data_IF_127353543634
#
_entry.id   IF_127353543634
#
_cell.length_a   1.000
_cell.length_b   1.000
_cell.length_c   1.000
_cell.angle_alpha   90.00
_cell.angle_beta   90.00
_cell.angle_gamma   90.00
#
_symmetry.space_group_name_H-M   'P 1'
#
loop_
_entity.id
_entity.type
_entity.pdbx_description
1 polymer ?
2 non-polymer ?
3 water ?
#
# COMPACT_ATOMS: atom_id res chain seq x y z
N UNK A 5 15.04 -27.10 20.96
CA UNK A 5 13.94 -26.46 20.24
C UNK A 5 14.33 -25.06 19.80
N UNK A 6 14.70 -24.92 18.53
CA UNK A 6 15.12 -23.65 17.96
C UNK A 6 14.00 -23.13 17.05
N UNK A 7 13.41 -21.99 17.43
CA UNK A 7 12.29 -21.39 16.73
C UNK A 7 12.73 -20.15 15.98
N UNK A 8 12.22 -19.99 14.76
CA UNK A 8 12.50 -18.82 13.92
C UNK A 8 11.19 -18.23 13.48
N UNK A 9 11.06 -16.91 13.62
CA UNK A 9 9.91 -16.16 13.14
C UNK A 9 10.31 -15.38 11.90
N UNK A 10 9.58 -15.59 10.80
CA UNK A 10 9.86 -14.98 9.51
C UNK A 10 8.98 -13.74 9.35
N UNK A 11 9.61 -12.57 9.34
CA UNK A 11 8.94 -11.29 9.12
C UNK A 11 8.77 -11.01 7.63
N UNK A 12 7.56 -10.57 7.25
CA UNK A 12 7.27 -10.08 5.90
C UNK A 12 6.32 -8.90 6.05
N UNK A 13 5.05 -9.18 6.32
CA UNK A 13 4.16 -8.18 6.87
C UNK A 13 4.17 -8.31 8.38
N UNK A 14 3.21 -7.69 9.06
CA UNK A 14 3.14 -7.74 10.50
C UNK A 14 4.44 -7.34 11.16
N UNK A 15 4.99 -6.19 10.79
CA UNK A 15 6.29 -5.74 11.29
C UNK A 15 6.11 -5.03 12.62
N UNK A 16 5.76 -5.80 13.65
CA UNK A 16 5.43 -5.25 14.95
C UNK A 16 5.60 -6.35 15.99
N UNK A 17 5.66 -5.93 17.25
CA UNK A 17 5.64 -6.85 18.37
C UNK A 17 4.29 -6.91 19.06
N UNK A 18 3.40 -5.96 18.82
CA UNK A 18 2.07 -6.04 19.39
C UNK A 18 1.15 -6.84 18.47
N UNK A 19 0.16 -7.48 19.07
CA UNK A 19 -0.85 -8.27 18.37
C UNK A 19 -0.20 -9.12 17.28
N UNK A 20 0.75 -9.95 17.71
CA UNK A 20 1.50 -10.83 16.82
C UNK A 20 1.25 -12.27 17.25
N UNK A 21 0.10 -12.85 16.87
CA UNK A 21 -0.20 -14.23 17.29
C UNK A 21 0.83 -15.25 16.84
N UNK A 22 1.31 -15.15 15.60
CA UNK A 22 2.28 -16.12 15.10
C UNK A 22 3.57 -16.09 15.93
N UNK A 23 4.02 -14.90 16.31
CA UNK A 23 5.23 -14.77 17.11
C UNK A 23 5.01 -15.25 18.54
N UNK A 24 3.87 -14.91 19.12
CA UNK A 24 3.57 -15.37 20.48
C UNK A 24 3.53 -16.90 20.54
N UNK A 25 2.81 -17.54 19.61
CA UNK A 25 2.72 -19.00 19.64
C UNK A 25 4.08 -19.65 19.40
N UNK A 26 4.86 -19.09 18.47
CA UNK A 26 6.18 -19.66 18.19
C UNK A 26 7.09 -19.57 19.41
N UNK A 27 6.95 -18.49 20.18
CA UNK A 27 7.78 -18.28 21.36
C UNK A 27 7.41 -19.27 22.46
N UNK A 28 6.12 -19.54 22.63
CA UNK A 28 5.67 -20.44 23.68
C UNK A 28 6.25 -21.83 23.47
N UNK A 29 6.95 -22.33 24.49
CA UNK A 29 7.56 -23.65 24.41
C UNK A 29 8.90 -23.70 23.71
N UNK A 30 9.46 -22.54 23.33
CA UNK A 30 10.72 -22.47 22.64
C UNK A 30 11.85 -22.17 23.63
N UNK A 31 12.97 -22.85 23.45
CA UNK A 31 14.18 -22.46 24.16
C UNK A 31 14.85 -21.29 23.44
N UNK A 32 14.80 -21.29 22.12
CA UNK A 32 15.45 -20.36 21.23
C UNK A 32 14.38 -19.59 20.48
N UNK A 33 14.56 -18.30 20.28
CA UNK A 33 13.73 -17.53 19.36
C UNK A 33 14.63 -16.58 18.56
N UNK A 34 14.46 -16.60 17.25
CA UNK A 34 15.23 -15.75 16.33
C UNK A 34 14.28 -15.18 15.27
N UNK A 35 14.33 -13.86 15.07
CA UNK A 35 13.45 -13.16 14.15
C UNK A 35 14.22 -12.78 12.90
N UNK A 36 13.72 -13.22 11.74
CA UNK A 36 14.41 -13.03 10.47
C UNK A 36 13.58 -12.17 9.54
N UNK A 37 14.27 -11.42 8.68
CA UNK A 37 13.69 -10.83 7.49
C UNK A 37 14.61 -11.15 6.33
N UNK A 38 14.02 -11.53 5.20
CA UNK A 38 14.77 -11.97 4.03
C UNK A 38 14.50 -11.03 2.87
N UNK A 39 15.56 -10.52 2.23
CA UNK A 39 15.46 -9.74 1.00
C UNK A 39 16.70 -9.98 0.15
N UNK A 40 16.56 -9.82 -1.17
CA UNK A 40 17.76 -9.88 -2.00
C UNK A 40 18.07 -8.52 -2.60
N UNK A 41 19.22 -7.91 -2.28
CA UNK A 41 19.53 -6.59 -2.85
C UNK A 41 19.74 -6.61 -4.35
N UNK A 42 20.19 -7.73 -4.93
CA UNK A 42 20.49 -7.76 -6.36
C UNK A 42 19.24 -7.53 -7.20
N UNK A 43 18.10 -8.02 -6.73
CA UNK A 43 16.84 -7.83 -7.44
C UNK A 43 16.06 -6.62 -6.97
N UNK A 44 16.59 -5.84 -6.03
CA UNK A 44 15.84 -4.71 -5.48
C UNK A 44 15.54 -3.66 -6.55
N UNK A 45 16.47 -3.48 -7.49
CA UNK A 45 16.29 -2.44 -8.49
C UNK A 45 15.30 -2.81 -9.57
N UNK A 46 15.10 -4.10 -9.82
CA UNK A 46 14.28 -4.57 -10.94
C UNK A 46 12.94 -5.14 -10.48
N UNK A 47 12.51 -4.86 -9.25
CA UNK A 47 11.31 -5.46 -8.71
C UNK A 47 10.10 -4.53 -8.69
N UNK A 48 10.14 -3.41 -9.43
CA UNK A 48 9.08 -2.40 -9.40
C UNK A 48 8.77 -1.92 -7.97
N UNK A 49 9.78 -1.87 -7.12
CA UNK A 49 9.66 -1.33 -5.76
C UNK A 49 10.48 -0.06 -5.71
N UNK A 50 9.80 1.08 -5.47
CA UNK A 50 10.48 2.36 -5.47
C UNK A 50 11.25 2.62 -4.19
N UNK A 51 12.01 3.73 -4.22
CA UNK A 51 12.93 4.01 -3.12
C UNK A 51 12.18 4.36 -1.83
N UNK A 52 11.02 5.00 -1.93
CA UNK A 52 10.27 5.34 -0.72
C UNK A 52 9.74 4.09 -0.03
N UNK A 53 9.29 3.09 -0.81
CA UNK A 53 8.85 1.83 -0.20
C UNK A 53 10.02 1.11 0.47
N UNK A 54 11.17 1.05 -0.21
CA UNK A 54 12.36 0.45 0.39
C UNK A 54 12.77 1.19 1.65
N UNK A 55 12.77 2.53 1.62
CA UNK A 55 13.18 3.28 2.80
C UNK A 55 12.24 3.05 3.98
N UNK A 56 10.93 3.05 3.72
CA UNK A 56 9.96 2.76 4.77
C UNK A 56 10.18 1.37 5.34
N UNK A 57 10.43 0.38 4.47
CA UNK A 57 10.69 -0.97 4.94
C UNK A 57 11.94 -1.01 5.83
N UNK A 58 13.06 -0.48 5.33
CA UNK A 58 14.29 -0.51 6.11
C UNK A 58 14.11 0.18 7.45
N UNK A 59 13.32 1.26 7.50
CA UNK A 59 13.04 1.93 8.76
C UNK A 59 12.15 1.06 9.66
N UNK A 60 11.19 0.32 9.07
CA UNK A 60 10.46 -0.68 9.84
C UNK A 60 11.41 -1.67 10.49
N UNK A 61 12.41 -2.12 9.73
CA UNK A 61 13.32 -3.14 10.23
C UNK A 61 14.22 -2.59 11.32
N UNK A 62 14.66 -1.33 11.18
CA UNK A 62 15.45 -0.70 12.23
C UNK A 62 14.65 -0.60 13.52
N UNK A 63 13.37 -0.27 13.43
CA UNK A 63 12.53 -0.15 14.61
C UNK A 63 12.27 -1.52 15.26
N UNK A 64 12.02 -2.56 14.46
CA UNK A 64 11.90 -3.90 15.01
C UNK A 64 13.18 -4.31 15.73
N UNK A 65 14.32 -4.08 15.08
CA UNK A 65 15.60 -4.42 15.69
C UNK A 65 15.80 -3.68 17.01
N UNK A 66 15.48 -2.38 17.04
CA UNK A 66 15.61 -1.62 18.28
C UNK A 66 14.69 -2.16 19.36
N UNK A 67 13.42 -2.41 19.01
CA UNK A 67 12.47 -2.91 19.99
C UNK A 67 12.81 -4.31 20.45
N UNK A 68 13.43 -5.11 19.57
CA UNK A 68 13.91 -6.43 19.99
C UNK A 68 15.07 -6.30 20.98
N UNK A 69 15.89 -5.27 20.81
CA UNK A 69 16.97 -5.03 21.75
C UNK A 69 16.43 -4.82 23.17
N UNK A 70 15.31 -4.10 23.29
CA UNK A 70 14.72 -3.87 24.60
C UNK A 70 14.34 -5.17 25.28
N UNK A 71 13.93 -6.18 24.52
CA UNK A 71 13.66 -7.51 25.06
C UNK A 71 14.90 -8.40 25.05
N UNK A 72 16.07 -7.83 24.82
CA UNK A 72 17.38 -8.51 24.80
C UNK A 72 17.56 -9.40 23.58
N UNK A 73 16.72 -9.27 22.56
CA UNK A 73 16.91 -10.03 21.35
C UNK A 73 17.40 -9.11 20.24
N UNK A 74 17.46 -9.63 19.02
CA UNK A 74 17.95 -8.87 17.86
C UNK A 74 17.26 -9.38 16.61
N UNK A 75 17.21 -8.53 15.59
CA UNK A 75 16.63 -8.89 14.30
C UNK A 75 17.73 -9.39 13.35
N UNK A 76 17.42 -10.44 12.59
CA UNK A 76 18.37 -11.02 11.65
C UNK A 76 17.89 -10.69 10.23
N UNK A 77 18.65 -9.87 9.51
CA UNK A 77 18.34 -9.57 8.12
C UNK A 77 19.25 -10.41 7.24
N UNK A 78 18.65 -11.26 6.40
CA UNK A 78 19.40 -12.19 5.56
C UNK A 78 19.22 -11.80 4.11
N UNK A 79 20.32 -11.79 3.38
CA UNK A 79 20.33 -11.45 1.96
C UNK A 79 20.17 -12.71 1.13
N UNK A 80 19.13 -12.77 0.31
CA UNK A 80 18.93 -13.90 -0.57
C UNK A 80 17.45 -14.17 -0.78
N UNK A 81 17.19 -15.29 -1.43
CA UNK A 81 15.86 -15.82 -1.74
C UNK A 81 15.43 -16.80 -0.66
N UNK A 82 14.17 -16.71 -0.21
CA UNK A 82 13.72 -17.59 0.88
C UNK A 82 13.84 -19.07 0.58
N UNK A 83 13.62 -19.50 -0.66
CA UNK A 83 13.75 -20.92 -0.97
C UNK A 83 15.19 -21.38 -0.81
N UNK A 84 16.14 -20.49 -1.07
CA UNK A 84 17.55 -20.84 -0.98
C UNK A 84 18.09 -20.69 0.44
N UNK A 85 17.61 -19.71 1.20
CA UNK A 85 18.25 -19.43 2.49
C UNK A 85 17.71 -20.35 3.59
N UNK A 86 16.44 -20.71 3.54
CA UNK A 86 15.83 -21.44 4.65
C UNK A 86 16.43 -22.83 4.87
N UNK A 87 16.74 -23.62 3.85
CA UNK A 87 17.45 -24.89 4.14
C UNK A 87 18.73 -24.67 4.91
N UNK A 88 19.55 -23.69 4.50
CA UNK A 88 20.82 -23.46 5.19
C UNK A 88 20.60 -23.05 6.64
N UNK A 89 19.54 -22.29 6.90
CA UNK A 89 19.29 -21.84 8.27
C UNK A 89 18.74 -22.96 9.14
N UNK A 90 17.88 -23.80 8.57
CA UNK A 90 17.39 -24.97 9.27
C UNK A 90 18.54 -25.80 9.80
N UNK A 91 19.51 -26.11 8.94
CA UNK A 91 20.66 -26.90 9.34
C UNK A 91 21.61 -26.09 10.23
N UNK A 92 21.87 -24.83 9.88
CA UNK A 92 22.85 -24.04 10.63
C UNK A 92 22.38 -23.78 12.06
N UNK A 93 21.09 -23.53 12.25
CA UNK A 93 20.56 -23.14 13.55
C UNK A 93 19.70 -24.22 14.18
N UNK A 94 19.59 -25.39 13.56
CA UNK A 94 18.85 -26.53 14.09
C UNK A 94 17.40 -26.14 14.36
N UNK A 95 16.74 -25.63 13.33
CA UNK A 95 15.41 -25.04 13.49
C UNK A 95 14.38 -26.14 13.74
N UNK A 96 13.60 -25.98 14.80
CA UNK A 96 12.46 -26.83 15.11
C UNK A 96 11.12 -26.19 14.79
N UNK A 97 11.01 -24.86 14.88
CA UNK A 97 9.77 -24.15 14.62
C UNK A 97 10.01 -23.00 13.65
N UNK A 98 9.08 -22.81 12.73
CA UNK A 98 9.07 -21.68 11.81
C UNK A 98 7.68 -21.07 11.83
N UNK A 99 7.59 -19.77 12.07
CA UNK A 99 6.29 -19.10 12.15
C UNK A 99 6.21 -17.92 11.20
N UNK A 100 5.04 -17.73 10.61
CA UNK A 100 4.77 -16.63 9.68
C UNK A 100 3.36 -16.13 9.95
N UNK A 101 3.16 -14.84 9.73
CA UNK A 101 1.81 -14.33 9.62
C UNK A 101 1.23 -14.77 8.28
N UNK A 102 -0.03 -15.20 8.31
CA UNK A 102 -0.69 -15.65 7.09
C UNK A 102 -0.75 -14.52 6.06
N UNK A 103 -0.46 -14.88 4.80
CA UNK A 103 -0.54 -13.96 3.66
C UNK A 103 -1.58 -14.49 2.68
N UNK A 104 -2.69 -13.76 2.52
CA UNK A 104 -3.80 -14.19 1.68
C UNK A 104 -3.54 -13.97 0.19
N UNK A 105 -2.58 -13.13 -0.18
CA UNK A 105 -2.41 -12.78 -1.59
C UNK A 105 -1.86 -13.96 -2.37
N UNK A 106 -2.36 -14.19 -3.60
CA UNK A 106 -2.10 -15.47 -4.30
C UNK A 106 -0.63 -15.82 -4.46
N UNK A 107 0.20 -14.86 -4.88
CA UNK A 107 1.61 -15.17 -5.07
C UNK A 107 2.32 -15.40 -3.74
N UNK A 108 1.91 -14.69 -2.68
CA UNK A 108 2.42 -14.98 -1.37
C UNK A 108 2.01 -16.36 -0.85
N UNK A 109 0.77 -16.76 -1.15
CA UNK A 109 0.30 -18.08 -0.75
C UNK A 109 1.08 -19.18 -1.44
N UNK A 110 1.36 -19.04 -2.73
CA UNK A 110 2.18 -20.04 -3.43
C UNK A 110 3.60 -20.04 -2.87
N UNK A 111 4.15 -18.86 -2.57
CA UNK A 111 5.49 -18.81 -2.02
C UNK A 111 5.53 -19.51 -0.67
N UNK A 112 4.55 -19.23 0.19
CA UNK A 112 4.52 -19.83 1.52
C UNK A 112 4.30 -21.33 1.45
N UNK A 113 3.48 -21.80 0.50
CA UNK A 113 3.30 -23.23 0.33
C UNK A 113 4.61 -23.93 0.00
N UNK A 114 5.45 -23.31 -0.85
CA UNK A 114 6.74 -23.91 -1.14
C UNK A 114 7.62 -23.94 0.09
N UNK A 115 7.61 -22.88 0.89
CA UNK A 115 8.43 -22.85 2.10
C UNK A 115 7.90 -23.85 3.12
N UNK A 116 6.57 -23.97 3.25
CA UNK A 116 6.02 -24.94 4.17
C UNK A 116 6.43 -26.36 3.79
N UNK A 117 6.44 -26.67 2.49
CA UNK A 117 6.87 -28.00 2.08
C UNK A 117 8.32 -28.25 2.46
N UNK A 118 9.19 -27.25 2.26
CA UNK A 118 10.60 -27.45 2.60
C UNK A 118 10.81 -27.52 4.11
N UNK A 119 10.03 -26.76 4.89
CA UNK A 119 10.16 -26.84 6.34
C UNK A 119 9.70 -28.22 6.84
N UNK A 120 8.55 -28.69 6.36
CA UNK A 120 8.05 -29.98 6.80
C UNK A 120 8.95 -31.12 6.32
N UNK A 121 9.36 -31.08 5.06
CA UNK A 121 10.28 -32.08 4.54
C UNK A 121 11.60 -32.10 5.30
N UNK A 122 11.91 -31.04 6.04
CA UNK A 122 13.10 -31.00 6.87
C UNK A 122 12.78 -31.20 8.35
N UNK A 123 11.56 -31.57 8.69
CA UNK A 123 11.20 -31.75 10.07
C UNK A 123 11.07 -30.49 10.89
N UNK A 124 10.62 -29.39 10.29
CA UNK A 124 10.38 -28.13 10.97
C UNK A 124 8.88 -27.89 11.07
N UNK A 125 8.40 -27.56 12.27
CA UNK A 125 6.98 -27.29 12.46
C UNK A 125 6.64 -25.87 12.03
N UNK A 126 5.59 -25.73 11.23
CA UNK A 126 5.21 -24.45 10.62
C UNK A 126 3.98 -23.88 11.32
N UNK A 127 4.14 -22.74 11.97
CA UNK A 127 3.05 -22.05 12.65
C UNK A 127 2.57 -20.91 11.77
N UNK A 128 1.28 -20.89 11.44
CA UNK A 128 0.67 -19.84 10.62
C UNK A 128 -0.49 -19.23 11.39
N UNK A 129 -0.50 -17.91 11.52
CA UNK A 129 -1.55 -17.23 12.25
C UNK A 129 -2.03 -16.02 11.45
N UNK A 130 -3.33 -15.78 11.51
CA UNK A 130 -3.96 -14.68 10.79
C UNK A 130 -3.86 -13.43 11.65
N UNK A 131 -3.24 -12.38 11.12
CA UNK A 131 -3.25 -11.11 11.83
C UNK A 131 -3.06 -9.90 10.91
N UNK A 132 -2.96 -10.07 9.60
CA UNK A 132 -2.94 -8.92 8.70
C UNK A 132 -4.33 -8.39 8.39
N UNK A 133 -5.37 -9.19 8.66
CA UNK A 133 -6.74 -8.84 8.34
C UNK A 133 -7.60 -8.96 9.59
N UNK A 134 -8.81 -8.41 9.53
CA UNK A 134 -9.71 -8.49 10.66
C UNK A 134 -10.30 -9.88 10.80
N UNK A 135 -10.59 -10.54 9.68
CA UNK A 135 -11.31 -11.81 9.68
C UNK A 135 -10.51 -12.87 8.95
N UNK A 136 -10.91 -14.12 9.18
CA UNK A 136 -10.45 -15.26 8.39
C UNK A 136 -11.14 -15.17 7.03
N UNK A 137 -10.37 -14.83 5.99
CA UNK A 137 -10.97 -14.57 4.69
C UNK A 137 -11.57 -15.84 4.08
N UNK A 138 -10.99 -17.00 4.37
CA UNK A 138 -11.57 -18.25 3.89
C UNK A 138 -12.90 -18.54 4.58
N UNK A 139 -13.07 -18.10 5.83
CA UNK A 139 -14.36 -18.25 6.48
C UNK A 139 -15.41 -17.35 5.86
N UNK A 140 -15.02 -16.13 5.47
CA UNK A 140 -15.94 -15.26 4.74
C UNK A 140 -16.34 -15.89 3.41
N UNK A 141 -15.36 -16.48 2.71
CA UNK A 141 -15.62 -17.04 1.39
C UNK A 141 -16.50 -18.28 1.49
N UNK A 142 -16.31 -19.08 2.54
CA UNK A 142 -17.21 -20.21 2.76
C UNK A 142 -18.63 -19.73 3.01
N UNK A 143 -18.80 -18.78 3.94
CA UNK A 143 -20.13 -18.25 4.24
C UNK A 143 -20.81 -17.63 3.02
N UNK A 144 -20.04 -17.27 1.98
CA UNK A 144 -20.61 -16.80 0.72
C UNK A 144 -20.85 -17.93 -0.27
N UNK A 145 -20.60 -19.18 0.12
CA UNK A 145 -20.83 -20.30 -0.76
C UNK A 145 -19.65 -20.77 -1.58
N UNK A 146 -18.42 -20.40 -1.20
CA UNK A 146 -17.24 -20.81 -1.93
C UNK A 146 -16.72 -19.80 -2.94
N UNK A 147 -17.51 -18.78 -3.27
CA UNK A 147 -17.03 -17.72 -4.14
C UNK A 147 -16.91 -16.42 -3.36
N UNK A 148 -15.88 -15.61 -3.62
CA UNK A 148 -15.75 -14.35 -2.91
C UNK A 148 -16.87 -13.39 -3.30
N UNK A 149 -17.34 -12.56 -2.38
CA UNK A 149 -18.33 -11.54 -2.75
C UNK A 149 -17.79 -10.63 -3.84
N UNK A 150 -18.65 -10.30 -4.80
CA UNK A 150 -18.29 -9.45 -5.92
C UNK A 150 -18.69 -8.00 -5.70
N UNK A 151 -19.40 -7.69 -4.62
CA UNK A 151 -19.84 -6.32 -4.33
C UNK A 151 -19.52 -5.97 -2.89
N UNK A 152 -19.22 -4.70 -2.66
CA UNK A 152 -19.03 -4.21 -1.30
C UNK A 152 -20.27 -4.41 -0.45
N UNK A 153 -21.46 -4.30 -1.06
CA UNK A 153 -22.70 -4.48 -0.31
C UNK A 153 -22.82 -5.90 0.22
N UNK A 154 -22.58 -6.89 -0.63
CA UNK A 154 -22.63 -8.29 -0.18
C UNK A 154 -21.57 -8.56 0.88
N UNK A 155 -20.39 -7.97 0.73
CA UNK A 155 -19.33 -8.18 1.71
C UNK A 155 -19.77 -7.67 3.08
N UNK A 156 -20.42 -6.51 3.13
CA UNK A 156 -20.87 -5.96 4.42
C UNK A 156 -21.92 -6.87 5.05
N UNK A 157 -22.77 -7.50 4.23
CA UNK A 157 -23.73 -8.45 4.76
C UNK A 157 -23.05 -9.59 5.50
N UNK A 158 -22.04 -10.21 4.88
CA UNK A 158 -21.38 -11.35 5.51
C UNK A 158 -20.64 -10.92 6.78
N UNK A 159 -20.00 -9.75 6.75
CA UNK A 159 -19.30 -9.27 7.93
C UNK A 159 -20.30 -9.00 9.07
N UNK A 160 -21.48 -8.50 8.72
CA UNK A 160 -22.48 -8.23 9.76
C UNK A 160 -22.95 -9.51 10.43
N UNK A 161 -22.96 -10.62 9.72
CA UNK A 161 -23.30 -11.91 10.29
C UNK A 161 -22.10 -12.61 10.92
N UNK A 162 -20.91 -12.01 10.84
CA UNK A 162 -19.73 -12.61 11.46
C UNK A 162 -19.80 -12.44 12.98
N UNK A 163 -19.14 -13.36 13.68
CA UNK A 163 -19.02 -13.22 15.12
C UNK A 163 -18.12 -12.04 15.48
N UNK A 164 -18.40 -11.37 16.60
CA UNK A 164 -17.57 -10.22 16.98
C UNK A 164 -16.11 -10.61 17.17
N UNK A 165 -15.21 -9.77 16.67
CA UNK A 165 -13.79 -10.07 16.71
C UNK A 165 -13.29 -10.12 18.16
N UNK A 166 -12.37 -11.04 18.42
CA UNK A 166 -11.82 -11.23 19.75
C UNK A 166 -10.97 -10.05 20.17
N UNK A 168 -7.73 -9.05 20.86
CA UNK A 168 -6.57 -9.25 20.00
C UNK A 168 -5.58 -10.25 20.58
N UNK A 169 -4.28 -9.91 20.57
CA UNK A 169 -3.24 -10.78 21.09
C UNK A 169 -2.29 -9.98 21.96
N UNK A 170 -1.77 -10.61 23.01
CA UNK A 170 -0.88 -9.93 23.93
C UNK A 170 0.42 -9.53 23.23
N UNK A 171 0.95 -8.37 23.61
CA UNK A 171 2.22 -7.91 23.07
C UNK A 171 3.37 -8.79 23.58
N UNK A 172 4.39 -8.94 22.74
CA UNK A 172 5.60 -9.66 23.13
C UNK A 172 6.37 -8.79 24.11
N UNK A 173 6.46 -9.22 25.37
CA UNK A 173 7.16 -8.51 26.43
C UNK A 173 8.25 -9.41 27.01
N UNK A 174 8.87 -8.94 28.09
CA UNK A 174 9.78 -9.81 28.85
C UNK A 174 9.01 -10.94 29.52
N UNK A 175 7.80 -10.64 30.01
CA UNK A 175 6.97 -11.68 30.63
C UNK A 175 6.47 -12.68 29.60
N UNK A 176 6.32 -12.26 28.35
CA UNK A 176 5.86 -13.17 27.30
C UNK A 176 7.00 -14.04 26.81
N UNK A 177 8.18 -13.46 26.60
CA UNK A 177 9.33 -14.24 26.15
C UNK A 177 9.72 -15.25 27.23
N UNK A 178 9.76 -14.80 28.48
CA UNK A 178 10.12 -15.70 29.57
C UNK A 178 11.55 -16.18 29.44
N UNK A 179 11.74 -17.47 29.69
CA UNK A 179 13.07 -18.09 29.60
C UNK A 179 13.29 -18.57 28.16
N UNK A 180 13.40 -17.61 27.26
CA UNK A 180 13.70 -17.86 25.85
C UNK A 180 14.81 -16.92 25.40
N UNK A 181 15.85 -17.47 24.79
CA UNK A 181 17.07 -16.75 24.48
C UNK A 181 17.25 -16.57 22.98
N UNK A 182 18.13 -15.64 22.62
CA UNK A 182 18.53 -15.43 21.23
C UNK A 182 20.04 -15.53 21.12
N UNK A 183 20.57 -16.50 20.37
CA UNK A 183 22.03 -16.58 20.20
C UNK A 183 22.53 -15.40 19.40
N UNK A 184 23.50 -14.66 19.96
CA UNK A 184 24.02 -13.45 19.36
C UNK A 184 25.54 -13.51 19.28
N UNK A 185 26.09 -13.04 18.17
CA UNK A 185 27.53 -12.94 17.96
C UNK A 185 27.93 -11.48 17.86
N UNK A 186 29.22 -11.21 18.09
CA UNK A 186 29.73 -9.84 17.97
C UNK A 186 29.80 -9.40 16.52
N UNK A 187 29.91 -10.35 15.58
CA UNK A 187 29.89 -10.07 14.16
C UNK A 187 28.47 -9.94 13.59
N UNK A 188 27.46 -9.73 14.44
CA UNK A 188 26.07 -9.81 13.98
C UNK A 188 25.74 -8.65 13.04
N UNK A 189 26.18 -7.44 13.38
CA UNK A 189 25.77 -6.26 12.62
C UNK A 189 26.34 -6.27 11.20
N UNK A 190 27.57 -6.75 11.02
CA UNK A 190 28.10 -6.80 9.66
C UNK A 190 27.62 -8.02 8.89
N UNK A 191 26.96 -8.96 9.56
CA UNK A 191 26.43 -10.16 8.91
C UNK A 191 24.92 -10.07 8.69
N UNK A 192 24.17 -9.65 9.72
CA UNK A 192 22.71 -9.62 9.65
C UNK A 192 22.15 -8.22 9.91
N UNK A 193 22.97 -7.19 9.75
CA UNK A 193 22.51 -5.84 10.03
C UNK A 193 21.53 -5.34 8.98
N UNK A 194 20.68 -4.41 9.39
CA UNK A 194 19.68 -3.87 8.46
C UNK A 194 20.39 -3.21 7.30
N UNK A 195 20.03 -3.51 6.05
CA UNK A 195 20.74 -2.93 4.91
C UNK A 195 20.51 -1.44 4.79
N UNK A 196 21.46 -0.77 4.14
CA UNK A 196 21.28 0.60 3.72
C UNK A 196 20.67 0.63 2.32
N UNK A 197 20.10 1.78 1.97
CA UNK A 197 19.56 1.96 0.61
C UNK A 197 20.65 1.84 -0.44
N UNK A 198 21.86 2.33 -0.12
CA UNK A 198 22.98 2.21 -1.04
C UNK A 198 23.28 0.75 -1.38
N UNK A 199 23.25 -0.13 -0.36
CA UNK A 199 23.46 -1.55 -0.63
C UNK A 199 22.45 -2.09 -1.63
N UNK A 200 21.21 -1.58 -1.58
CA UNK A 200 20.19 -1.97 -2.54
C UNK A 200 20.39 -1.32 -3.90
N UNK A 201 21.38 -0.44 -4.04
CA UNK A 201 21.66 0.21 -5.30
C UNK A 201 21.01 1.56 -5.50
N UNK A 202 20.40 2.14 -4.48
CA UNK A 202 19.74 3.43 -4.62
C UNK A 202 20.69 4.56 -4.24
N UNK A 203 20.67 5.63 -5.04
CA UNK A 203 21.36 6.87 -4.69
C UNK A 203 20.50 7.63 -3.70
N UNK A 204 21.09 8.02 -2.57
CA UNK A 204 20.38 8.74 -1.53
C UNK A 204 20.82 10.20 -1.41
N UNK A 205 21.75 10.65 -2.26
CA UNK A 205 22.32 11.98 -2.10
C UNK A 205 21.26 13.07 -2.16
N UNK A 206 20.27 12.90 -3.02
CA UNK A 206 19.21 13.88 -3.16
C UNK A 206 18.02 13.70 -2.23
N UNK A 207 18.10 12.78 -1.28
CA UNK A 207 16.97 12.49 -0.41
C UNK A 207 16.87 13.50 0.73
N UNK A 208 15.63 13.70 1.20
CA UNK A 208 15.34 14.41 2.44
C UNK A 208 14.63 13.46 3.39
N UNK A 209 14.50 13.90 4.65
CA UNK A 209 13.88 13.06 5.67
C UNK A 209 12.47 12.63 5.23
N UNK A 210 12.16 11.35 5.48
CA UNK A 210 10.89 10.81 5.02
C UNK A 210 9.73 11.50 5.73
N UNK A 211 8.72 11.86 4.94
CA UNK A 211 7.46 12.37 5.47
C UNK A 211 6.72 11.30 6.27
N UNK A 212 6.89 10.03 5.89
CA UNK A 212 6.27 8.89 6.57
C UNK A 212 7.37 8.00 7.17
N UNK A 213 7.80 8.27 8.40
CA UNK A 213 8.82 7.41 9.02
C UNK A 213 8.25 6.02 9.28
N UNK A 214 9.07 5.02 9.07
CA UNK A 214 8.60 3.66 9.22
C UNK A 214 8.68 3.16 10.66
N UNK A 215 7.92 2.11 10.94
CA UNK A 215 8.16 1.31 12.12
C UNK A 215 6.96 1.31 13.06
N UNK A 216 6.97 0.34 13.97
CA UNK A 216 5.87 0.15 14.90
C UNK A 216 5.82 1.27 15.94
N UNK A 217 6.98 1.77 16.36
CA UNK A 217 7.01 2.89 17.30
C UNK A 217 6.30 4.11 16.75
N UNK A 218 6.66 4.51 15.53
CA UNK A 218 6.00 5.64 14.88
C UNK A 218 4.50 5.39 14.73
N UNK A 219 4.12 4.15 14.37
CA UNK A 219 2.71 3.82 14.17
C UNK A 219 1.91 3.95 15.48
N UNK A 220 2.48 3.48 16.60
CA UNK A 220 1.73 3.54 17.85
C UNK A 220 1.71 4.96 18.41
N UNK A 221 2.77 5.72 18.20
CA UNK A 221 2.74 7.15 18.55
C UNK A 221 1.66 7.87 17.74
N UNK A 222 1.58 7.60 16.45
CA UNK A 222 0.55 8.23 15.63
C UNK A 222 -0.84 7.80 16.07
N UNK A 223 -0.99 6.55 16.50
CA UNK A 223 -2.32 6.04 16.84
C UNK A 223 -2.91 6.80 18.03
N UNK A 224 -2.10 7.06 19.06
CA UNK A 224 -2.59 7.81 20.20
C UNK A 224 -2.97 9.22 19.81
N UNK A 225 -2.13 9.89 19.01
CA UNK A 225 -2.45 11.24 18.57
C UNK A 225 -3.63 11.25 17.61
N UNK A 226 -3.75 10.23 16.76
CA UNK A 226 -4.88 10.15 15.84
C UNK A 226 -6.20 10.05 16.60
N UNK A 227 -6.22 9.26 17.66
CA UNK A 227 -7.45 9.11 18.45
C UNK A 227 -7.77 10.40 19.19
N UNK A 228 -6.75 11.11 19.67
CA UNK A 228 -6.98 12.38 20.34
C UNK A 228 -7.66 13.37 19.41
N UNK A 229 -7.16 13.48 18.17
CA UNK A 229 -7.75 14.44 17.23
C UNK A 229 -9.18 14.05 16.87
N UNK A 230 -9.45 12.75 16.76
CA UNK A 230 -10.80 12.26 16.48
C UNK A 230 -11.63 12.13 17.75
N UNK A 242 -9.84 20.54 2.00
CA UNK A 242 -9.11 21.79 1.83
C UNK A 242 -7.69 21.56 1.33
N UNK A 243 -6.94 22.66 1.16
CA UNK A 243 -5.55 22.55 0.71
C UNK A 243 -4.70 21.81 1.73
N UNK A 244 -4.96 22.03 3.02
CA UNK A 244 -4.16 21.39 4.05
C UNK A 244 -4.46 19.90 4.15
N UNK A 245 -5.68 19.49 3.76
CA UNK A 245 -6.01 18.06 3.73
C UNK A 245 -5.12 17.31 2.77
N UNK A 246 -4.72 17.96 1.67
CA UNK A 246 -3.91 17.28 0.67
C UNK A 246 -2.53 16.92 1.21
N UNK A 247 -2.05 17.62 2.24
CA UNK A 247 -0.73 17.37 2.77
C UNK A 247 -0.77 16.19 3.73
N UNK A 248 0.36 15.47 3.79
CA UNK A 248 0.43 14.30 4.65
C UNK A 248 0.10 14.67 6.09
N UNK A 249 -0.67 13.81 6.75
CA UNK A 249 -1.03 14.19 8.10
C UNK A 249 -0.08 13.53 9.10
N UNK A 250 0.30 14.25 10.16
CA UNK A 250 1.15 13.63 11.19
C UNK A 250 0.44 12.54 11.98
N UNK A 251 -0.86 12.38 11.82
CA UNK A 251 -1.61 11.29 12.44
C UNK A 251 -2.11 10.28 11.41
N UNK A 252 -1.65 10.37 10.16
CA UNK A 252 -2.04 9.38 9.17
C UNK A 252 -1.48 8.01 9.50
N UNK A 253 -2.30 6.97 9.29
CA UNK A 253 -1.95 5.61 9.69
C UNK A 253 -1.90 4.61 8.53
N UNK A 254 -2.27 5.02 7.32
CA UNK A 254 -2.48 4.04 6.27
C UNK A 254 -1.21 3.29 5.86
N UNK A 255 -0.02 3.90 5.77
CA UNK A 255 1.18 3.08 5.46
C UNK A 255 1.51 2.06 6.53
N UNK A 256 1.25 2.41 7.80
CA UNK A 256 1.57 1.49 8.89
C UNK A 256 0.63 0.29 8.90
N UNK A 257 -0.61 0.47 8.42
CA UNK A 257 -1.51 -0.68 8.26
C UNK A 257 -1.05 -1.59 7.14
N UNK A 258 -0.49 -1.01 6.06
CA UNK A 258 -0.07 -1.83 4.92
C UNK A 258 1.15 -2.68 5.27
N UNK A 259 2.13 -2.08 5.94
CA UNK A 259 3.34 -2.81 6.30
C UNK A 259 3.18 -3.66 7.55
N UNK A 260 2.08 -3.51 8.28
CA UNK A 260 1.90 -4.27 9.50
C UNK A 260 2.51 -3.68 10.75
N UNK A 261 3.00 -2.43 10.70
CA UNK A 261 3.48 -1.80 11.92
C UNK A 261 2.34 -1.51 12.88
N UNK A 262 1.13 -1.39 12.36
CA UNK A 262 -0.06 -1.18 13.16
C UNK A 262 -1.04 -2.30 12.84
N UNK A 263 -1.46 -3.02 13.88
CA UNK A 263 -2.43 -4.09 13.68
C UNK A 263 -3.79 -3.50 13.32
N UNK A 264 -4.41 -4.03 12.27
CA UNK A 264 -5.74 -3.55 11.91
C UNK A 264 -6.75 -3.89 13.01
N UNK A 265 -6.49 -4.97 13.75
CA UNK A 265 -7.41 -5.37 14.81
C UNK A 265 -7.31 -4.43 16.01
N UNK A 266 -6.07 -4.05 16.39
CA UNK A 266 -5.90 -3.06 17.44
C UNK A 266 -6.55 -1.74 17.05
N UNK A 267 -6.30 -1.28 15.82
CA UNK A 267 -6.92 -0.05 15.33
C UNK A 267 -8.44 -0.14 15.42
N UNK A 268 -9.00 -1.31 15.10
CA UNK A 268 -10.44 -1.50 15.14
C UNK A 268 -10.99 -1.32 16.56
N UNK A 269 -10.35 -1.97 17.54
CA UNK A 269 -10.81 -1.87 18.92
C UNK A 269 -10.71 -0.45 19.45
N UNK A 270 -9.59 0.23 19.19
CA UNK A 270 -9.43 1.60 19.65
C UNK A 270 -10.47 2.51 19.03
N UNK A 271 -10.78 2.32 17.74
CA UNK A 271 -11.83 3.09 17.10
C UNK A 271 -13.18 2.82 17.74
N UNK A 272 -13.47 1.55 18.03
CA UNK A 272 -14.76 1.20 18.62
C UNK A 272 -14.95 1.85 19.98
N UNK A 273 -13.91 1.77 20.82
CA UNK A 273 -14.06 2.23 22.20
C UNK A 273 -14.04 3.75 22.29
N UNK A 274 -13.29 4.43 21.41
CA UNK A 274 -13.40 5.88 21.38
C UNK A 274 -14.79 6.32 20.91
N UNK A 275 -15.33 5.62 19.91
CA UNK A 275 -16.68 5.94 19.45
C UNK A 275 -17.69 5.73 20.57
N UNK A 276 -17.55 4.63 21.33
CA UNK A 276 -18.45 4.38 22.44
C UNK A 276 -18.36 5.49 23.48
N UNK A 277 -17.14 5.98 23.75
CA UNK A 277 -16.97 7.08 24.68
C UNK A 277 -17.55 8.38 24.13
N UNK A 278 -17.36 8.64 22.83
CA UNK A 278 -17.88 9.87 22.23
C UNK A 278 -19.40 9.86 22.19
N UNK A 279 -20.00 8.71 21.91
CA UNK A 279 -21.45 8.58 21.90
C UNK A 279 -21.94 7.72 23.06
N UNK A 284 -23.20 2.56 16.45
CA UNK A 284 -21.95 1.91 16.04
C UNK A 284 -21.90 1.60 14.54
N UNK A 285 -21.88 2.64 13.71
CA UNK A 285 -22.02 2.46 12.26
C UNK A 285 -20.72 1.96 11.65
N UNK A 286 -20.76 1.74 10.34
CA UNK A 286 -19.58 1.38 9.57
C UNK A 286 -18.93 2.60 8.93
N UNK A 287 -19.41 3.80 9.27
CA UNK A 287 -18.79 5.02 8.77
C UNK A 287 -17.32 5.10 9.17
N UNK A 288 -17.00 4.74 10.41
CA UNK A 288 -15.64 4.80 10.91
C UNK A 288 -14.81 3.58 10.56
N UNK A 289 -15.44 2.47 10.20
CA UNK A 289 -14.73 1.27 9.76
C UNK A 289 -14.68 1.15 8.25
N UNK A 290 -15.10 2.19 7.51
CA UNK A 290 -15.27 2.05 6.08
C UNK A 290 -13.98 1.69 5.37
N UNK A 291 -12.88 2.35 5.74
CA UNK A 291 -11.61 2.07 5.08
C UNK A 291 -11.13 0.66 5.37
N UNK A 292 -11.32 0.19 6.60
CA UNK A 292 -10.86 -1.16 6.96
C UNK A 292 -11.68 -2.22 6.24
N UNK A 293 -12.97 -1.96 6.02
CA UNK A 293 -13.81 -2.95 5.33
C UNK A 293 -13.45 -3.05 3.85
N UNK A 294 -13.14 -1.91 3.22
CA UNK A 294 -12.70 -1.95 1.83
C UNK A 294 -11.39 -2.71 1.71
N UNK A 295 -10.47 -2.47 2.64
CA UNK A 295 -9.23 -3.23 2.73
C UNK A 295 -9.52 -4.72 2.81
N UNK A 296 -10.37 -5.10 3.76
CA UNK A 296 -10.71 -6.50 3.96
C UNK A 296 -11.38 -7.09 2.71
N UNK A 297 -12.23 -6.30 2.05
CA UNK A 297 -12.98 -6.79 0.91
C UNK A 297 -12.08 -7.13 -0.28
N UNK A 298 -11.07 -6.29 -0.55
CA UNK A 298 -10.19 -6.55 -1.68
C UNK A 298 -9.26 -7.72 -1.41
N UNK A 299 -8.81 -7.87 -0.15
CA UNK A 299 -8.05 -9.07 0.20
C UNK A 299 -8.88 -10.32 -0.05
N UNK A 300 -10.16 -10.30 0.36
CA UNK A 300 -11.03 -11.45 0.16
C UNK A 300 -11.24 -11.74 -1.31
N UNK A 301 -11.38 -10.69 -2.13
CA UNK A 301 -11.66 -10.90 -3.55
C UNK A 301 -10.44 -11.41 -4.31
N UNK A 302 -9.24 -11.02 -3.88
CA UNK A 302 -8.02 -11.37 -4.62
C UNK A 302 -7.45 -12.74 -4.25
N UNK A 303 -7.84 -13.31 -3.11
CA UNK A 303 -7.01 -14.35 -2.52
C UNK A 303 -7.01 -15.63 -3.37
N UNK A 304 -8.12 -15.93 -4.04
CA UNK A 304 -8.20 -17.11 -4.90
C UNK A 304 -8.11 -16.75 -6.38
N UNK A 305 -7.70 -15.53 -6.71
CA UNK A 305 -7.66 -15.08 -8.11
C UNK A 305 -6.23 -14.70 -8.48
N UNK A 306 -5.47 -15.60 -9.11
CA UNK A 306 -4.07 -15.26 -9.44
C UNK A 306 -3.93 -14.26 -10.57
N UNK A 307 -4.98 -13.99 -11.35
CA UNK A 307 -4.96 -12.94 -12.37
C UNK A 307 -5.73 -11.71 -11.93
N UNK A 308 -5.87 -11.50 -10.61
CA UNK A 308 -6.58 -10.34 -10.07
C UNK A 308 -6.01 -9.02 -10.59
N UNK A 309 -4.72 -8.97 -10.91
CA UNK A 309 -4.09 -7.73 -11.37
C UNK A 309 -4.04 -7.63 -12.89
N UNK A 310 -4.81 -8.45 -13.60
CA UNK A 310 -4.84 -8.48 -15.05
C UNK A 310 -6.24 -8.16 -15.55
N UNK A 311 -6.34 -7.77 -16.82
CA UNK A 311 -7.64 -7.70 -17.47
C UNK A 311 -7.93 -8.98 -18.23
N UNK A 312 -7.08 -9.32 -19.19
CA UNK A 312 -7.26 -10.56 -19.93
C UNK A 312 -7.06 -11.76 -19.01
N UNK A 313 -7.99 -12.72 -19.08
CA UNK A 313 -7.94 -13.90 -18.24
C UNK A 313 -8.43 -13.70 -16.83
N UNK A 314 -8.75 -12.47 -16.44
CA UNK A 314 -9.30 -12.21 -15.11
C UNK A 314 -10.82 -12.37 -15.18
N UNK A 315 -11.39 -13.40 -14.56
CA UNK A 315 -12.82 -13.67 -14.74
C UNK A 315 -13.76 -12.63 -14.12
N UNK A 316 -13.28 -11.71 -13.28
CA UNK A 316 -14.18 -10.72 -12.67
C UNK A 316 -14.05 -9.37 -13.33
N UNK A 317 -13.27 -9.26 -14.42
CA UNK A 317 -12.87 -7.98 -14.99
C UNK A 317 -13.54 -7.80 -16.34
N UNK A 318 -14.16 -6.65 -16.52
CA UNK A 318 -14.73 -6.30 -17.82
C UNK A 318 -13.60 -6.14 -18.84
N UNK A 319 -13.78 -6.72 -20.03
CA UNK A 319 -12.81 -6.56 -21.11
C UNK A 319 -13.08 -5.25 -21.84
N UNK A 320 -12.17 -4.30 -21.71
CA UNK A 320 -12.33 -2.95 -22.26
C UNK A 320 -11.14 -2.69 -23.17
N UNK A 321 -11.35 -2.21 -24.39
CA UNK A 321 -10.23 -1.94 -25.33
C UNK A 321 -9.52 -0.63 -25.01
N UNK A 322 -8.66 -0.69 -23.99
CA UNK A 322 -7.88 0.48 -23.59
C UNK A 322 -6.87 0.88 -24.67
N UNK A 323 -6.54 2.16 -24.72
CA UNK A 323 -5.49 2.62 -25.61
C UNK A 323 -4.14 2.12 -25.14
N UNK A 324 -3.26 1.79 -26.09
CA UNK A 324 -1.86 1.53 -25.81
C UNK A 324 -1.08 2.79 -26.23
N UNK A 325 -0.53 3.49 -25.25
CA UNK A 325 0.07 4.81 -25.49
C UNK A 325 1.18 5.05 -24.48
N UNK A 326 2.36 4.43 -24.71
CA UNK A 326 3.45 4.55 -23.73
C UNK A 326 3.92 5.98 -23.49
N UNK A 327 3.87 6.85 -24.51
CA UNK A 327 4.33 8.22 -24.31
C UNK A 327 3.38 8.99 -23.41
N UNK A 328 2.08 8.79 -23.57
CA UNK A 328 1.11 9.44 -22.69
C UNK A 328 1.18 8.86 -21.28
N UNK A 329 1.31 7.54 -21.17
CA UNK A 329 1.50 6.91 -19.86
C UNK A 329 2.68 7.51 -19.12
N UNK A 330 3.81 7.67 -19.82
CA UNK A 330 5.01 8.19 -19.18
C UNK A 330 4.84 9.65 -18.76
N UNK A 331 4.08 10.43 -19.52
CA UNK A 331 3.78 11.79 -19.08
C UNK A 331 2.98 11.77 -17.78
N UNK A 332 1.95 10.92 -17.70
CA UNK A 332 1.17 10.83 -16.48
C UNK A 332 2.02 10.34 -15.31
N UNK A 333 2.80 9.27 -15.53
CA UNK A 333 3.61 8.70 -14.46
C UNK A 333 4.62 9.71 -13.92
N UNK A 334 5.21 10.51 -14.81
CA UNK A 334 6.29 11.39 -14.41
C UNK A 334 5.80 12.78 -14.06
N UNK A 335 4.50 12.99 -14.00
CA UNK A 335 3.95 14.29 -13.69
C UNK A 335 4.32 15.34 -14.73
N UNK A 336 4.16 15.00 -16.01
CA UNK A 336 4.46 15.91 -17.12
C UNK A 336 3.24 16.11 -18.01
N UNK A 337 2.04 16.03 -17.43
CA UNK A 337 0.83 16.11 -18.23
C UNK A 337 0.53 17.51 -18.73
N UNK A 338 1.10 18.55 -18.12
CA UNK A 338 0.73 19.92 -18.45
C UNK A 338 -0.48 20.42 -17.69
N UNK A 339 -1.11 19.56 -16.90
CA UNK A 339 -2.18 19.95 -15.99
C UNK A 339 -1.58 20.05 -14.61
N UNK A 340 -1.39 21.26 -14.06
CA UNK A 340 -0.67 21.36 -12.78
C UNK A 340 -1.30 20.57 -11.64
N UNK A 341 -2.63 20.48 -11.58
CA UNK A 341 -3.28 19.69 -10.55
C UNK A 341 -2.84 18.24 -10.61
N UNK A 342 -2.88 17.64 -11.80
CA UNK A 342 -2.45 16.26 -11.99
C UNK A 342 -0.97 16.11 -11.72
N UNK A 343 -0.15 17.06 -12.22
CA UNK A 343 1.30 16.94 -12.08
C UNK A 343 1.75 17.16 -10.64
N UNK A 344 1.06 18.02 -9.88
CA UNK A 344 1.44 18.22 -8.49
C UNK A 344 1.12 16.98 -7.66
N UNK A 345 0.02 16.32 -7.96
CA UNK A 345 -0.34 15.09 -7.26
C UNK A 345 0.66 13.98 -7.56
N UNK A 346 0.96 13.74 -8.83
CA UNK A 346 1.93 12.70 -9.17
C UNK A 346 3.31 13.03 -8.63
N UNK A 347 3.60 14.31 -8.41
CA UNK A 347 4.88 14.71 -7.84
C UNK A 347 4.92 14.45 -6.34
N UNK A 348 3.85 14.82 -5.62
CA UNK A 348 3.74 14.44 -4.22
C UNK A 348 3.85 12.92 -4.05
N UNK A 349 3.19 12.16 -4.92
CA UNK A 349 3.25 10.70 -4.81
C UNK A 349 4.68 10.19 -4.95
N UNK A 350 5.38 10.62 -5.99
CA UNK A 350 6.75 10.18 -6.21
C UNK A 350 7.69 10.64 -5.09
N UNK A 351 7.50 11.84 -4.57
CA UNK A 351 8.42 12.36 -3.56
C UNK A 351 8.18 11.77 -2.18
N UNK A 352 6.92 11.47 -1.84
CA UNK A 352 6.58 11.12 -0.46
C UNK A 352 5.96 9.74 -0.30
N UNK A 353 5.31 9.19 -1.31
CA UNK A 353 4.72 7.89 -1.21
C UNK A 353 3.28 7.86 -0.74
N UNK A 354 2.64 9.02 -0.54
CA UNK A 354 1.26 9.06 -0.11
C UNK A 354 0.58 10.26 -0.73
N UNK A 355 -0.63 10.06 -1.25
CA UNK A 355 -1.50 11.16 -1.66
C UNK A 355 -2.90 10.90 -1.10
N UNK A 356 -3.64 11.99 -0.95
CA UNK A 356 -5.02 11.93 -0.48
C UNK A 356 -5.88 11.09 -1.42
N UNK A 357 -6.89 10.43 -0.85
CA UNK A 357 -7.78 9.58 -1.65
C UNK A 357 -8.50 10.37 -2.73
N UNK A 358 -8.84 11.64 -2.48
CA UNK A 358 -9.45 12.46 -3.52
C UNK A 358 -8.46 12.77 -4.62
N UNK A 359 -7.17 12.88 -4.29
CA UNK A 359 -6.16 13.10 -5.32
C UNK A 359 -5.91 11.82 -6.13
N UNK A 360 -6.06 10.65 -5.50
CA UNK A 360 -5.98 9.40 -6.24
C UNK A 360 -7.11 9.30 -7.26
N UNK A 361 -8.33 9.62 -6.82
CA UNK A 361 -9.47 9.69 -7.74
C UNK A 361 -9.14 10.57 -8.94
N UNK A 362 -8.56 11.75 -8.67
CA UNK A 362 -8.28 12.70 -9.75
C UNK A 362 -7.30 12.12 -10.76
N UNK A 363 -6.12 11.66 -10.31
CA UNK A 363 -5.13 11.22 -11.29
C UNK A 363 -5.55 9.89 -11.94
N UNK A 364 -6.29 9.05 -11.22
CA UNK A 364 -6.68 7.75 -11.78
C UNK A 364 -7.81 7.91 -12.79
N UNK A 365 -8.76 8.80 -12.49
CA UNK A 365 -9.77 9.14 -13.49
C UNK A 365 -9.11 9.70 -14.75
N UNK A 366 -8.17 10.63 -14.58
CA UNK A 366 -7.46 11.22 -15.71
C UNK A 366 -6.82 10.13 -16.58
N UNK A 367 -6.14 9.16 -15.94
CA UNK A 367 -5.43 8.17 -16.73
C UNK A 367 -6.38 7.24 -17.48
N UNK A 368 -7.50 6.84 -16.86
CA UNK A 368 -8.30 5.73 -17.36
C UNK A 368 -9.61 6.22 -17.93
N UNK A 369 -10.69 6.26 -17.16
CA UNK A 369 -12.00 6.50 -17.75
C UNK A 369 -12.19 7.96 -18.16
N UNK A 370 -11.35 8.85 -17.68
CA UNK A 370 -11.53 10.27 -17.89
C UNK A 370 -10.90 10.77 -19.18
N UNK A 371 -9.57 10.81 -19.24
CA UNK A 371 -8.88 11.55 -20.28
C UNK A 371 -8.06 10.69 -21.22
N UNK A 372 -7.16 9.86 -20.71
CA UNK A 372 -6.21 9.17 -21.58
C UNK A 372 -6.68 7.79 -22.02
N UNK A 373 -7.68 7.20 -21.34
CA UNK A 373 -8.22 5.89 -21.73
C UNK A 373 -7.12 4.82 -21.78
N UNK A 374 -6.19 4.90 -20.83
CA UNK A 374 -5.11 3.93 -20.69
C UNK A 374 -5.52 2.91 -19.64
N UNK A 375 -5.05 1.67 -19.81
CA UNK A 375 -5.53 0.59 -18.95
C UNK A 375 -5.23 0.84 -17.47
N UNK A 376 -6.19 0.47 -16.62
CA UNK A 376 -5.99 0.50 -15.18
C UNK A 376 -4.78 -0.34 -14.75
N UNK A 377 -4.44 -1.38 -15.53
CA UNK A 377 -3.25 -2.17 -15.20
C UNK A 377 -1.98 -1.31 -15.21
N UNK A 378 -1.93 -0.28 -16.06
CA UNK A 378 -0.73 0.53 -16.15
C UNK A 378 -0.63 1.51 -14.99
N UNK A 379 -1.76 2.12 -14.59
CA UNK A 379 -1.76 2.92 -13.38
C UNK A 379 -1.44 2.12 -12.14
N UNK A 380 -1.94 0.89 -12.07
CA UNK A 380 -1.65 0.05 -10.90
C UNK A 380 -0.16 -0.19 -10.76
N UNK A 381 0.54 -0.44 -11.86
CA UNK A 381 1.97 -0.69 -11.80
C UNK A 381 2.74 0.54 -11.29
N UNK A 382 2.34 1.74 -11.73
CA UNK A 382 3.00 2.95 -11.25
C UNK A 382 2.72 3.13 -9.76
N UNK A 383 1.46 2.98 -9.36
CA UNK A 383 1.12 3.11 -7.94
C UNK A 383 1.80 2.01 -7.13
N UNK A 384 1.89 0.79 -7.66
CA UNK A 384 2.63 -0.25 -6.96
C UNK A 384 4.04 0.20 -6.63
N UNK A 385 4.70 0.87 -7.57
CA UNK A 385 6.06 1.32 -7.34
C UNK A 385 6.12 2.40 -6.24
N UNK A 386 5.20 3.37 -6.26
CA UNK A 386 5.37 4.60 -5.51
C UNK A 386 4.52 4.72 -4.25
N UNK A 387 3.40 4.01 -4.17
CA UNK A 387 2.43 4.22 -3.10
C UNK A 387 2.77 3.34 -1.91
N UNK A 388 2.79 3.93 -0.71
CA UNK A 388 3.18 3.22 0.49
C UNK A 388 2.06 2.37 1.09
N UNK A 389 0.79 2.70 0.85
CA UNK A 389 -0.26 2.14 1.69
C UNK A 389 -1.17 1.15 0.97
N UNK A 390 -0.79 0.68 -0.21
CA UNK A 390 -1.67 -0.18 -0.99
C UNK A 390 -0.95 -1.47 -1.36
N UNK A 391 -1.35 -2.56 -0.71
CA UNK A 391 -0.93 -3.90 -1.10
C UNK A 391 -1.45 -4.24 -2.50
N UNK A 392 -0.86 -5.28 -3.08
CA UNK A 392 -1.23 -5.82 -4.39
C UNK A 392 -2.74 -6.00 -4.52
N UNK A 393 -3.38 -6.59 -3.51
CA UNK A 393 -4.82 -6.82 -3.59
C UNK A 393 -5.58 -5.50 -3.62
N UNK A 394 -5.18 -4.55 -2.77
CA UNK A 394 -5.89 -3.27 -2.65
C UNK A 394 -5.64 -2.41 -3.88
N UNK A 395 -4.40 -2.37 -4.35
CA UNK A 395 -4.05 -1.58 -5.52
C UNK A 395 -4.82 -2.07 -6.74
N UNK A 396 -4.77 -3.38 -7.01
CA UNK A 396 -5.49 -3.91 -8.15
C UNK A 396 -6.99 -3.72 -8.01
N UNK A 397 -7.52 -4.03 -6.83
CA UNK A 397 -8.94 -3.85 -6.59
C UNK A 397 -9.37 -2.41 -6.79
N UNK A 398 -8.55 -1.47 -6.34
CA UNK A 398 -8.93 -0.07 -6.40
C UNK A 398 -8.93 0.42 -7.84
N UNK A 399 -7.95 -0.04 -8.64
CA UNK A 399 -7.87 0.38 -10.03
C UNK A 399 -8.98 -0.24 -10.87
N UNK A 400 -9.32 -1.51 -10.65
CA UNK A 400 -10.46 -2.10 -11.35
C UNK A 400 -11.75 -1.38 -10.98
N UNK A 401 -11.88 -0.99 -9.71
CA UNK A 401 -13.11 -0.37 -9.25
C UNK A 401 -13.32 1.00 -9.89
N UNK A 402 -12.29 1.85 -9.88
CA UNK A 402 -12.46 3.22 -10.37
C UNK A 402 -12.59 3.27 -11.89
N UNK A 403 -12.08 2.26 -12.59
CA UNK A 403 -12.18 2.25 -14.04
C UNK A 403 -13.41 1.52 -14.55
N UNK A 404 -14.35 1.17 -13.65
CA UNK A 404 -15.54 0.36 -13.97
C UNK A 404 -15.18 -0.97 -14.62
N UNK A 405 -14.07 -1.56 -14.24
CA UNK A 405 -13.72 -2.87 -14.79
C UNK A 405 -14.23 -4.01 -13.92
N UNK A 406 -14.53 -3.74 -12.65
CA UNK A 406 -15.11 -4.75 -11.78
C UNK A 406 -15.80 -4.03 -10.62
N UNK A 407 -16.52 -4.81 -9.82
CA UNK A 407 -17.18 -4.30 -8.61
C UNK A 407 -18.16 -3.17 -8.91
N UNK A 408 -18.76 -3.19 -10.09
CA UNK A 408 -19.53 -2.03 -10.55
C UNK A 408 -20.76 -1.81 -9.67
N UNK A 409 -20.92 -0.58 -9.17
CA UNK A 409 -22.15 -0.19 -8.49
C UNK A 409 -22.79 1.07 -9.08
N UNK A 410 -22.04 1.89 -9.81
CA UNK A 410 -22.57 3.08 -10.46
C UNK A 410 -21.50 3.65 -11.37
N UNK A 411 -21.93 4.48 -12.32
CA UNK A 411 -20.98 5.28 -13.08
C UNK A 411 -20.41 6.37 -12.18
N UNK A 412 -19.24 6.86 -12.53
CA UNK A 412 -18.54 7.81 -11.69
C UNK A 412 -18.58 9.21 -12.27
N UNK A 413 -18.53 10.20 -11.38
CA UNK A 413 -18.26 11.55 -11.80
C UNK A 413 -16.91 11.62 -12.51
N UNK A 414 -16.87 12.33 -13.64
CA UNK A 414 -15.61 12.57 -14.34
C UNK A 414 -14.97 13.84 -13.78
N UNK A 415 -13.87 13.68 -13.04
CA UNK A 415 -13.23 14.81 -12.38
C UNK A 415 -12.57 15.73 -13.41
N UNK A 416 -12.69 17.03 -13.17
CA UNK A 416 -12.09 18.00 -14.05
C UNK A 416 -10.64 18.23 -13.64
N UNK A 417 -9.65 18.02 -14.51
CA UNK A 417 -8.26 18.21 -14.07
C UNK A 417 -7.87 19.66 -13.83
N UNK A 418 -8.71 20.61 -14.20
CA UNK A 418 -8.44 22.00 -13.87
C UNK A 418 -9.30 22.44 -12.70
N UNK A 419 -10.61 22.23 -12.80
CA UNK A 419 -11.53 22.81 -11.84
C UNK A 419 -11.57 22.11 -10.49
N UNK A 420 -11.33 20.79 -10.45
CA UNK A 420 -11.54 20.08 -9.20
C UNK A 420 -10.61 20.59 -8.11
N UNK A 421 -9.32 20.73 -8.42
CA UNK A 421 -8.39 21.21 -7.42
C UNK A 421 -8.50 22.69 -7.16
N UNK A 422 -8.96 23.45 -8.16
CA UNK A 422 -9.15 24.88 -7.98
C UNK A 422 -10.19 25.16 -6.91
N UNK A 423 -11.28 24.39 -6.89
CA UNK A 423 -12.24 24.49 -5.79
C UNK A 423 -11.64 23.96 -4.49
N UNK A 424 -10.77 22.96 -4.55
CA UNK A 424 -10.08 22.52 -3.34
C UNK A 424 -9.20 23.63 -2.78
N UNK A 425 -8.48 24.34 -3.65
CA UNK A 425 -7.49 25.32 -3.23
C UNK A 425 -7.44 26.43 -4.26
N UNK A 426 -8.25 27.48 -4.09
CA UNK A 426 -8.30 28.53 -5.12
C UNK A 426 -6.96 29.20 -5.35
N UNK A 427 -6.15 29.35 -4.31
CA UNK A 427 -4.85 30.01 -4.47
C UNK A 427 -3.82 29.13 -5.15
N UNK A 428 -4.04 27.82 -5.17
CA UNK A 428 -3.05 26.91 -5.71
C UNK A 428 -1.83 26.72 -4.84
N UNK A 429 -2.00 26.81 -3.51
CA UNK A 429 -0.88 26.55 -2.61
C UNK A 429 -0.34 25.12 -2.78
N UNK A 430 -1.22 24.15 -3.00
CA UNK A 430 -0.76 22.78 -3.23
C UNK A 430 0.10 22.70 -4.49
N UNK A 431 -0.37 23.32 -5.58
CA UNK A 431 0.42 23.41 -6.81
C UNK A 431 1.78 24.01 -6.55
N UNK A 432 1.81 25.16 -5.85
CA UNK A 432 3.05 25.88 -5.59
C UNK A 432 4.03 25.06 -4.76
N UNK A 433 3.53 24.24 -3.83
CA UNK A 433 4.43 23.47 -2.99
C UNK A 433 5.17 22.42 -3.81
N UNK A 434 4.45 21.68 -4.67
CA UNK A 434 5.03 20.55 -5.38
C UNK A 434 5.50 20.88 -6.79
N UNK A 435 5.12 22.02 -7.36
CA UNK A 435 5.60 22.43 -8.68
C UNK A 435 6.20 23.84 -8.56
N UNK A 436 7.42 23.95 -8.05
CA UNK A 436 8.00 25.28 -7.81
C UNK A 436 8.22 26.09 -9.07
N UNK A 437 8.32 25.46 -10.24
CA UNK A 437 8.51 26.19 -11.48
C UNK A 437 7.32 27.09 -11.82
N UNK A 438 6.16 26.84 -11.22
CA UNK A 438 4.94 27.58 -11.51
C UNK A 438 4.62 28.64 -10.46
N UNK A 439 5.45 28.76 -9.41
CA UNK A 439 5.13 29.65 -8.30
C UNK A 439 4.94 31.10 -8.72
N UNK A 440 5.52 31.51 -9.85
CA UNK A 440 5.34 32.88 -10.32
C UNK A 440 3.95 33.16 -10.87
N UNK A 441 3.20 32.15 -11.26
CA UNK A 441 1.89 32.37 -11.87
C UNK A 441 0.89 32.85 -10.83
N UNK A 442 -0.02 33.73 -11.22
CA UNK A 442 -1.10 34.12 -10.30
C UNK A 442 -2.19 33.06 -10.26
N UNK A 443 -3.01 33.13 -9.21
CA UNK A 443 -4.04 32.13 -9.00
C UNK A 443 -4.96 32.01 -10.21
N UNK A 444 -5.15 33.10 -10.95
CA UNK A 444 -6.03 33.07 -12.13
C UNK A 444 -5.61 32.03 -13.15
N UNK A 445 -4.31 31.75 -13.27
CA UNK A 445 -3.78 30.83 -14.27
C UNK A 445 -3.02 29.65 -13.67
N UNK A 446 -2.94 29.53 -12.34
CA UNK A 446 -2.06 28.51 -11.75
C UNK A 446 -2.54 27.10 -12.09
N UNK A 447 -3.84 26.90 -12.33
CA UNK A 447 -4.38 25.59 -12.69
C UNK A 447 -4.49 25.38 -14.19
N UNK A 448 -4.34 26.44 -14.99
CA UNK A 448 -4.41 26.35 -16.45
C UNK A 448 -3.42 27.34 -17.04
N UNK A 449 -2.12 27.14 -16.80
CA UNK A 449 -1.13 28.16 -17.19
C UNK A 449 -0.97 28.31 -18.68
N UNK A 450 -1.43 27.35 -19.48
CA UNK A 450 -1.40 27.52 -20.92
C UNK A 450 -2.31 28.65 -21.38
N UNK A 451 -3.26 29.06 -20.52
CA UNK A 451 -4.08 30.24 -20.79
C UNK A 451 -3.41 31.54 -20.38
N UNK A 452 -2.27 31.50 -19.70
CA UNK A 452 -1.61 32.75 -19.33
C UNK A 452 -1.06 33.44 -20.57
N UNK A 453 -1.29 34.74 -20.76
CA UNK A 453 -0.68 35.46 -21.88
C UNK A 453 0.84 35.36 -21.85
N UNK A 454 1.46 35.60 -23.00
CA UNK A 454 2.91 35.48 -23.13
C UNK A 454 3.63 36.38 -22.12
N UNK A 455 3.17 37.61 -21.94
CA UNK A 455 3.79 38.48 -20.97
C UNK A 455 3.69 37.95 -19.56
N UNK A 456 2.58 37.27 -19.23
CA UNK A 456 2.41 36.72 -17.89
C UNK A 456 3.39 35.57 -17.65
N UNK A 457 3.54 34.68 -18.64
CA UNK A 457 4.53 33.62 -18.54
C UNK A 457 5.93 34.19 -18.34
N UNK A 458 6.27 35.26 -19.06
CA UNK A 458 7.60 35.87 -18.92
C UNK A 458 7.83 36.39 -17.51
N UNK A 459 6.83 37.08 -16.95
CA UNK A 459 6.94 37.56 -15.58
C UNK A 459 7.13 36.41 -14.61
N UNK A 460 6.31 35.36 -14.76
CA UNK A 460 6.45 34.19 -13.91
C UNK A 460 7.75 33.44 -14.17
N UNK A 461 8.50 33.83 -15.20
CA UNK A 461 9.72 33.15 -15.61
C UNK A 461 9.46 31.66 -15.85
N UNK A 462 8.38 31.39 -16.56
CA UNK A 462 8.00 30.01 -16.87
C UNK A 462 7.23 30.02 -18.19
N UNK A 463 7.93 29.69 -19.27
CA UNK A 463 7.32 29.64 -20.59
C UNK A 463 6.67 28.28 -20.79
N UNK A 464 5.35 28.28 -21.02
CA UNK A 464 4.61 27.02 -21.17
C UNK A 464 5.06 26.35 -22.46
N UNK A 465 5.53 25.11 -22.35
CA UNK A 465 6.12 24.41 -23.46
C UNK A 465 7.64 24.46 -23.47
N UNK A 466 8.25 25.20 -22.55
CA UNK A 466 9.69 25.21 -22.38
C UNK A 466 10.01 24.86 -20.94
N UNK A 467 9.58 25.70 -20.00
CA UNK A 467 9.84 25.43 -18.59
C UNK A 467 8.82 24.48 -17.98
N UNK A 468 7.65 24.34 -18.60
CA UNK A 468 6.60 23.47 -18.11
C UNK A 468 5.80 23.08 -19.35
N UNK A 469 5.39 21.82 -19.49
CA UNK A 469 4.82 21.38 -20.76
C UNK A 469 3.44 21.96 -21.01
N UNK A 470 3.04 21.94 -22.28
CA UNK A 470 1.67 22.23 -22.65
C UNK A 470 0.77 21.06 -22.25
N UNK A 471 -0.54 21.30 -22.10
CA UNK A 471 -1.46 20.20 -21.74
C UNK A 471 -1.44 19.09 -22.78
N UNK A 472 -1.33 17.85 -22.30
CA UNK A 472 -1.17 16.71 -23.22
C UNK A 472 -2.46 16.35 -23.94
N UNK A 473 -3.59 16.86 -23.48
CA UNK A 473 -4.90 16.48 -24.01
C UNK A 473 -5.86 17.64 -23.82
N UNK A 474 -6.88 17.70 -24.67
CA UNK A 474 -8.03 18.57 -24.47
C UNK A 474 -9.03 17.84 -23.59
N UNK A 475 -9.19 18.29 -22.34
CA UNK A 475 -10.02 17.53 -21.40
C UNK A 475 -11.47 17.48 -21.87
N UNK A 476 -12.02 18.60 -22.36
CA UNK A 476 -13.44 18.62 -22.73
C UNK A 476 -13.74 17.59 -23.81
N UNK A 477 -12.90 17.56 -24.85
CA UNK A 477 -13.12 16.62 -25.96
C UNK A 477 -12.85 15.18 -25.54
N UNK A 478 -11.72 14.94 -24.88
CA UNK A 478 -11.37 13.57 -24.48
C UNK A 478 -12.41 13.00 -23.51
N UNK A 479 -12.77 13.76 -22.47
CA UNK A 479 -13.69 13.22 -21.49
C UNK A 479 -15.06 12.99 -22.11
N UNK A 480 -15.48 13.87 -23.04
CA UNK A 480 -16.77 13.69 -23.69
C UNK A 480 -16.82 12.37 -24.45
N UNK A 481 -15.76 12.08 -25.22
CA UNK A 481 -15.68 10.79 -25.91
C UNK A 481 -15.65 9.64 -24.92
N UNK A 482 -14.88 9.77 -23.84
CA UNK A 482 -14.65 8.61 -22.99
C UNK A 482 -15.85 8.31 -22.11
N UNK A 483 -16.61 9.33 -21.71
CA UNK A 483 -17.87 9.09 -21.00
C UNK A 483 -18.80 8.25 -21.86
N UNK A 484 -18.90 8.58 -23.15
CA UNK A 484 -19.74 7.81 -24.06
C UNK A 484 -19.20 6.41 -24.28
N UNK A 485 -17.87 6.28 -24.44
CA UNK A 485 -17.28 4.96 -24.60
C UNK A 485 -17.71 4.04 -23.47
N UNK A 486 -17.62 4.53 -22.23
CA UNK A 486 -17.95 3.70 -21.07
C UNK A 486 -19.41 3.29 -21.08
N UNK A 487 -20.31 4.22 -21.42
CA UNK A 487 -21.72 3.89 -21.52
C UNK A 487 -21.97 2.78 -22.51
N UNK A 488 -21.30 2.81 -23.67
CA UNK A 488 -21.50 1.78 -24.67
C UNK A 488 -21.00 0.43 -24.17
N UNK A 489 -19.89 0.43 -23.43
CA UNK A 489 -19.41 -0.80 -22.81
C UNK A 489 -20.49 -1.41 -21.94
N UNK A 490 -21.13 -0.59 -21.09
CA UNK A 490 -22.11 -1.12 -20.16
C UNK A 490 -23.47 -1.39 -20.81
N UNK A 491 -23.80 -0.71 -21.92
CA UNK A 491 -24.97 -1.13 -22.70
C UNK A 491 -24.76 -2.52 -23.30
N UNK A 492 -23.55 -2.81 -23.80
CA UNK A 492 -23.25 -4.15 -24.30
C UNK A 492 -23.41 -5.20 -23.20
N UNK A 493 -22.96 -4.87 -21.98
CA UNK A 493 -23.03 -5.82 -20.88
C UNK A 493 -24.49 -6.10 -20.48
N UNK A 494 -25.37 -5.12 -20.64
CA UNK A 494 -26.79 -5.35 -20.38
C UNK A 494 -27.39 -6.33 -21.36
N UNK A 495 -26.98 -6.25 -22.63
CA UNK A 495 -27.54 -7.15 -23.64
C UNK A 495 -27.07 -8.58 -23.42
N UNK A 496 -25.79 -8.77 -23.06
CA UNK A 496 -25.25 -10.10 -22.81
C UNK A 496 -25.72 -10.64 -21.47
#
# INVERSE_FOLDING_TARGET
GTMGVNAVHWFRKGLRLHDNPALKECIQGADTIRCVYILDPWFAGSSNVGINRWRFLLQCLEDLDANLRKLNSRLFVIRGQPADVFPRLFKEWNITKLSIEYDSEPFGKERDAAIKKLATEAGVEVIVRISHTLYDLDKIIELNGGQPPLTYKRFQTLVSKMEPLEMPADTITSDVIGKCMTPLSDDHDEKYGVPSLEELGFDTDGLSSAVWPGGETEALTRLERHLERKAWVANFERPRMNANSLLASPTGLSPYLRFGCLSCRLFYFKLTDLYKKVKKNSSPPLSLYGQLLWREFFYTAATNNPRFDKMEGNPICVQIPWDKNPEALAKWAEGRTGFPWIDAIMTQLRQEGWIHHLARHAVACFLTRGDLWISWEEGMKVFEELLLDADWSINAGSWMWLSCSSFFQQFFHCYCPVGFGRRTDPNGDYIRRYLPVLRGFPAKYIYDPWNAPEGIQKVAKCLIGVNYPKPMVNHAEASRLNIERMKQIYQQLSRYRG
#
